data_IF_569558605341
#
_entry.id   IF_569558605341
#
_cell.length_a   1.000
_cell.length_b   1.000
_cell.length_c   1.000
_cell.angle_alpha   90.00
_cell.angle_beta   90.00
_cell.angle_gamma   90.00
#
_symmetry.space_group_name_H-M   'P 1'
#
loop_
_entity.id
_entity.type
_entity.pdbx_description
1 polymer ?
#
# COMPACT_ATOMS: atom_id res chain seq x y z
N UNK A 1 -3.54 -9.36 -12.43
CA UNK A 1 -5.01 -8.87 -12.45
C UNK A 1 -5.06 -7.16 -12.60
N UNK A 2 -5.73 -6.85 -13.77
CA UNK A 2 -5.95 -5.22 -14.23
C UNK A 2 -6.91 -4.99 -13.57
N UNK A 3 -6.94 -3.37 -13.27
CA UNK A 3 -7.89 -2.44 -12.86
C UNK A 3 -8.87 -2.12 -13.60
N UNK A 4 -10.14 -2.54 -13.11
CA UNK A 4 -10.98 -2.49 -14.37
C UNK A 4 -11.27 -1.16 -14.84
N UNK A 5 -10.84 0.16 -13.74
CA UNK A 5 -11.26 1.75 -14.51
C UNK A 5 -9.49 2.45 -14.14
N UNK A 6 -8.61 2.33 -14.89
CA UNK A 6 -7.57 2.71 -14.60
C UNK A 6 -7.34 4.46 -14.65
N UNK A 7 -8.70 5.31 -14.93
CA UNK A 7 -8.73 6.61 -15.00
C UNK A 7 -9.81 7.18 -13.85
N UNK A 8 -9.95 6.30 -12.99
CA UNK A 8 -10.61 6.67 -11.39
C UNK A 8 -10.10 7.10 -10.37
N UNK A 9 -9.23 7.79 -9.76
CA UNK A 9 -9.06 7.66 -8.90
C UNK A 9 -9.63 6.96 -7.45
N UNK A 10 -9.05 6.10 -6.84
CA UNK A 10 -9.93 5.50 -5.83
C UNK A 10 -8.85 5.57 -4.46
N UNK A 11 -9.52 5.58 -3.58
CA UNK A 11 -8.55 5.30 -1.91
C UNK A 11 -8.92 3.68 -1.47
N UNK A 12 -7.52 3.41 -1.66
CA UNK A 12 -7.42 2.10 -1.59
C UNK A 12 -6.86 1.80 0.11
N UNK A 13 -7.15 1.22 1.04
CA UNK A 13 -6.98 1.30 2.28
C UNK A 13 -6.35 -0.62 2.44
N UNK A 14 -4.71 0.07 2.64
CA UNK A 14 -4.14 -1.30 2.23
C UNK A 14 -3.87 -1.63 3.93
N UNK A 15 -4.00 -3.26 4.38
CA UNK A 15 -3.60 -3.70 5.72
C UNK A 15 -2.53 -4.62 5.88
N UNK A 16 -1.46 -3.99 6.08
CA UNK A 16 -0.24 -5.18 5.72
C UNK A 16 0.50 -5.34 7.48
N UNK A 17 0.47 -6.92 7.71
CA UNK A 17 1.62 -7.25 8.34
C UNK A 17 3.04 -6.69 8.57
N UNK A 18 3.64 -6.22 9.19
CA UNK A 18 5.19 -6.53 8.88
C UNK A 18 6.27 -6.62 10.17
N UNK A 19 7.14 -7.68 9.88
CA UNK A 19 8.27 -8.09 10.97
C UNK A 19 9.01 -6.94 11.34
N UNK A 20 9.00 -6.22 12.10
CA UNK A 20 10.45 -5.88 12.77
C UNK A 20 11.21 -6.40 13.49
N UNK A 21 12.49 -6.01 13.81
CA UNK A 21 13.39 -6.76 14.58
C UNK A 21 12.80 -7.01 16.17
N UNK A 22 11.81 -5.92 16.51
CA UNK A 22 11.41 -6.74 17.96
C UNK A 22 10.06 -7.14 17.98
N UNK A 23 9.63 -7.44 17.17
CA UNK A 23 7.72 -7.95 17.02
C UNK A 23 7.31 -8.33 15.41
N UNK A 24 6.19 -8.48 15.63
CA UNK A 24 4.98 -8.34 14.35
C UNK A 24 4.00 -7.09 14.56
N UNK A 25 4.19 -6.19 14.11
CA UNK A 25 3.44 -4.99 13.88
C UNK A 25 1.99 -5.20 12.59
N UNK A 26 1.05 -4.60 12.70
CA UNK A 26 0.11 -4.35 12.08
C UNK A 26 -0.10 -3.16 11.77
N UNK A 27 -0.37 -2.65 10.06
CA UNK A 27 -0.61 -1.10 9.82
C UNK A 27 -1.97 -1.31 8.84
N UNK A 28 -2.34 -0.16 9.06
CA UNK A 28 -3.45 -0.09 7.83
C UNK A 28 -3.48 1.03 7.58
N UNK A 29 -2.84 1.58 6.41
CA UNK A 29 -2.56 2.81 5.49
C UNK A 29 -3.42 3.02 4.24
N UNK A 30 -4.11 4.02 4.39
CA UNK A 30 -4.95 4.55 2.80
C UNK A 30 -3.55 5.23 1.89
N UNK A 31 -3.98 4.41 0.29
CA UNK A 31 -3.29 5.41 -0.55
C UNK A 31 -4.43 5.72 -1.61
N UNK A 32 -3.93 7.12 -2.04
CA UNK A 32 -4.65 7.48 -3.07
C UNK A 32 -3.93 7.26 -4.75
N UNK A 33 -4.85 6.38 -5.24
CA UNK A 33 -4.02 5.90 -6.67
C UNK A 33 -5.32 5.90 -7.83
N UNK A 34 -5.14 5.65 -8.94
CA UNK A 34 -5.61 5.28 -9.67
C UNK A 34 -6.10 3.71 -10.32
N UNK A 35 -4.42 3.24 -9.66
CA UNK A 35 -4.73 1.58 -9.71
C UNK A 35 -3.69 1.04 -8.44
N UNK A 36 -4.44 -0.12 -8.35
CA UNK A 36 -3.90 -1.32 -6.81
C UNK A 36 -2.88 -1.47 -7.20
N UNK A 37 -2.09 -1.64 -8.35
CA UNK A 37 -0.84 -1.69 -8.71
C UNK A 37 0.35 -0.70 -8.11
N UNK A 38 -0.21 0.47 -8.61
CA UNK A 38 0.47 1.87 -7.79
C UNK A 38 0.05 1.78 -6.70
N UNK A 39 -0.75 1.99 -6.13
CA UNK A 39 -0.60 2.20 -4.39
C UNK A 39 0.07 1.15 -3.94
N UNK A 40 0.43 -0.24 -4.41
CA UNK A 40 1.16 -1.23 -3.42
C UNK A 40 2.83 -0.88 -4.04
N UNK A 41 3.12 -0.52 -5.07
CA UNK A 41 3.99 0.09 -5.33
C UNK A 41 4.44 1.30 -4.36
N UNK A 42 3.77 2.49 -4.00
CA UNK A 42 3.91 3.23 -3.20
C UNK A 42 3.90 2.74 -1.95
N UNK A 43 2.72 1.44 -1.48
CA UNK A 43 3.51 1.28 -0.13
C UNK A 43 5.12 0.86 0.31
N UNK A 44 5.55 0.44 -0.94
CA UNK A 44 6.77 -0.80 -0.82
C UNK A 44 7.20 0.41 -0.46
N UNK A 45 7.76 1.43 -1.37
CA UNK A 45 8.65 2.77 -1.37
C UNK A 45 8.59 3.28 -0.22
N UNK A 46 6.94 3.45 0.35
CA UNK A 46 7.30 3.90 2.10
C UNK A 46 7.61 2.89 2.90
N UNK A 47 7.86 2.28 3.32
CA UNK A 47 7.54 1.00 4.21
C UNK A 47 9.38 0.72 3.71
N UNK A 48 10.27 0.57 2.55
CA UNK A 48 11.73 0.85 2.31
C UNK A 48 12.21 2.32 2.93
N UNK A 49 11.47 3.46 2.77
CA UNK A 49 12.34 4.46 3.45
C UNK A 49 11.74 5.08 4.67
N UNK A 50 11.00 4.24 5.44
CA UNK A 50 10.50 4.57 6.75
C UNK A 50 10.94 3.67 8.00
N UNK A 51 11.63 2.09 7.44
CA UNK A 51 11.78 1.18 8.15
C UNK A 51 13.13 0.37 7.38
#
# INVERSE_FOLDING_TARGET
>A
IFEKNPTKIKNYGIWLRYQSRTGYHNMYKEFRDTTLNGAVDLMYNEMASRH
#
